data_IF_982699052055
#
_entry.id   IF_982699052055
#
_cell.length_a   1.000
_cell.length_b   1.000
_cell.length_c   1.000
_cell.angle_alpha   90.00
_cell.angle_beta   90.00
_cell.angle_gamma   90.00
#
_symmetry.space_group_name_H-M   'P 1'
#
loop_
_entity.id
_entity.type
_entity.pdbx_description
1 polymer ?
#
# COMPACT_ATOMS: atom_id res chain seq x y z
N UNK A 1 -14.03 -31.59 -33.81
CA UNK A 1 -12.92 -31.89 -32.65
C UNK A 1 -11.58 -30.64 -33.64
N UNK A 2 -11.26 -29.83 -33.14
CA UNK A 2 -10.44 -28.65 -32.70
C UNK A 2 -10.89 -27.83 -32.45
N UNK A 3 -10.31 -27.01 -30.97
CA UNK A 3 -10.82 -26.16 -30.76
C UNK A 3 -9.64 -25.32 -31.06
N UNK A 4 -10.42 -24.31 -31.95
CA UNK A 4 -9.06 -22.66 -32.33
C UNK A 4 -8.50 -22.31 -30.83
N UNK A 5 -7.69 -22.68 -30.32
CA UNK A 5 -6.53 -22.09 -29.64
C UNK A 5 -6.58 -20.56 -30.10
N UNK A 6 -7.43 -19.36 -29.71
CA UNK A 6 -7.53 -18.07 -29.66
C UNK A 6 -6.23 -17.40 -28.89
N UNK A 7 -5.02 -17.65 -29.92
CA UNK A 7 -3.82 -16.68 -29.67
C UNK A 7 -4.18 -15.31 -29.09
N UNK A 8 -4.23 -14.79 -27.50
CA UNK A 8 -4.78 -13.56 -27.41
C UNK A 8 -3.73 -12.88 -27.35
N UNK A 9 -3.48 -12.27 -28.55
CA UNK A 9 -2.09 -10.97 -29.05
C UNK A 9 -2.03 -10.04 -27.93
N UNK A 10 -1.47 -10.23 -27.35
CA UNK A 10 -0.48 -9.63 -25.90
C UNK A 10 -0.77 -8.38 -26.09
N UNK A 11 -1.60 -7.46 -25.38
CA UNK A 11 -1.58 -5.99 -25.19
C UNK A 11 -1.55 -5.51 -23.63
N UNK A 12 -0.85 -5.68 -22.54
CA UNK A 12 -0.93 -5.14 -21.52
C UNK A 12 -0.61 -3.87 -21.65
N UNK A 13 -1.54 -2.72 -22.04
CA UNK A 13 -1.30 -1.13 -21.54
C UNK A 13 -1.66 -0.92 -20.66
N UNK A 14 -1.15 -0.72 -19.46
CA UNK A 14 -1.38 -0.11 -18.18
C UNK A 14 -2.26 1.20 -18.45
N UNK A 15 -3.58 0.86 -17.92
CA UNK A 15 -3.98 0.19 -17.05
C UNK A 15 -4.75 -0.95 -17.24
N UNK A 16 -4.63 -2.38 -16.37
CA UNK A 16 -5.18 -3.28 -16.78
C UNK A 16 -6.78 -3.24 -17.18
N UNK A 17 -7.29 -3.66 -18.20
CA UNK A 17 -8.57 -3.70 -18.76
C UNK A 17 -9.63 -4.65 -18.07
N UNK A 18 -8.97 -5.67 -17.39
CA UNK A 18 -9.89 -6.64 -16.61
C UNK A 18 -9.56 -6.53 -15.11
N UNK A 19 -10.30 -5.92 -14.34
CA UNK A 19 -9.98 -5.44 -13.02
C UNK A 19 -11.34 -6.38 -12.25
N UNK A 20 -10.99 -7.10 -11.23
CA UNK A 20 -11.32 -7.88 -10.79
C UNK A 20 -11.70 -7.40 -9.14
N UNK A 21 -12.73 -7.00 -8.58
CA UNK A 21 -13.44 -6.47 -7.00
C UNK A 21 -12.31 -5.30 -6.78
N UNK A 22 -12.30 -4.05 -7.41
CA UNK A 22 -12.27 -2.97 -7.11
C UNK A 22 -12.70 -1.99 -6.00
N UNK A 23 -11.60 -2.10 -4.74
CA UNK A 23 -12.00 -1.43 -3.47
C UNK A 23 -11.80 0.18 -4.11
N UNK A 24 -12.18 1.10 -2.84
CA UNK A 24 -11.66 2.16 -3.11
C UNK A 24 -11.46 2.67 -1.29
N UNK A 25 -10.55 3.44 -1.38
CA UNK A 25 -9.93 4.01 0.43
C UNK A 25 -10.61 5.05 0.26
N UNK A 26 -10.68 5.56 1.58
CA UNK A 26 -10.91 6.93 1.88
C UNK A 26 -10.01 8.32 1.28
N UNK A 27 -8.49 7.76 1.21
CA UNK A 27 -8.00 8.54 0.89
C UNK A 27 -8.06 9.21 -0.83
N UNK A 28 -8.86 8.21 -1.50
CA UNK A 28 -9.27 8.38 -2.58
C UNK A 28 -8.50 7.31 -4.10
N UNK A 29 -7.76 6.57 -2.81
CA UNK A 29 -6.66 5.67 -3.37
C UNK A 29 -7.65 4.47 -3.87
N UNK A 30 -7.41 3.53 -4.58
CA UNK A 30 -7.94 2.26 -5.40
C UNK A 30 -7.25 1.09 -5.03
N UNK A 31 -7.49 -0.26 -4.72
CA UNK A 31 -6.58 -1.53 -4.74
C UNK A 31 -7.64 -2.13 -6.19
N UNK A 32 -7.59 -2.89 -6.92
CA UNK A 32 -8.08 -3.60 -7.91
C UNK A 32 -7.26 -5.40 -8.05
N UNK A 33 -7.60 -6.41 -8.35
CA UNK A 33 -7.15 -7.64 -8.39
C UNK A 33 -6.97 -7.71 -10.20
N UNK A 34 -6.17 -8.06 -10.78
CA UNK A 34 -6.16 -8.29 -12.16
C UNK A 34 -5.28 -9.67 -12.44
N UNK A 35 -5.36 -10.26 -13.31
CA UNK A 35 -4.07 -11.13 -14.25
C UNK A 35 -3.00 -10.91 -14.49
N UNK A 36 -2.01 -11.02 -14.12
CA UNK A 36 -0.45 -10.64 -14.02
C UNK A 36 0.26 -11.87 -14.50
N UNK A 37 1.24 -11.67 -15.08
CA UNK A 37 2.10 -12.50 -16.07
C UNK A 37 3.50 -12.77 -14.65
N UNK A 38 3.68 -13.96 -14.24
CA UNK A 38 4.87 -14.33 -13.26
C UNK A 38 5.87 -14.01 -14.06
N UNK A 39 6.80 -13.77 -13.80
CA UNK A 39 8.40 -13.15 -13.63
C UNK A 39 8.85 -14.82 -14.10
N UNK A 40 8.76 -15.22 -13.51
CA UNK A 40 9.91 -16.72 -13.45
C UNK A 40 9.43 -17.64 -14.82
N UNK A 41 7.66 -18.04 -14.99
CA UNK A 41 7.44 -19.09 -15.85
C UNK A 41 6.58 -18.41 -16.98
N UNK A 42 6.22 -17.17 -16.48
CA UNK A 42 5.26 -16.34 -17.76
C UNK A 42 4.27 -17.00 -17.62
N UNK A 43 3.20 -17.96 -16.48
CA UNK A 43 2.45 -17.58 -16.29
C UNK A 43 1.35 -17.11 -15.90
N UNK A 44 0.31 -17.19 -15.94
CA UNK A 44 -0.93 -16.04 -15.27
C UNK A 44 -1.17 -16.66 -13.52
N UNK A 45 -1.16 -15.22 -13.18
CA UNK A 45 -1.56 -15.19 -11.55
C UNK A 45 -1.79 -14.14 -10.99
N UNK A 46 -2.49 -14.14 -10.06
CA UNK A 46 -3.83 -12.77 -9.62
C UNK A 46 -2.67 -12.14 -8.98
N UNK A 47 -2.67 -10.81 -9.04
CA UNK A 47 -1.80 -9.36 -8.57
C UNK A 47 -3.03 -8.92 -8.08
N UNK A 48 -2.60 -8.26 -6.66
CA UNK A 48 -3.27 -7.57 -6.25
C UNK A 48 -2.52 -5.75 -6.84
N UNK A 49 -2.79 -5.20 -6.56
CA UNK A 49 -2.66 -3.47 -7.58
C UNK A 49 -3.09 -2.37 -6.44
N UNK A 50 -2.46 -1.50 -6.51
CA UNK A 50 -2.85 -0.25 -5.70
C UNK A 50 -2.57 1.24 -6.43
N UNK A 51 -3.45 1.61 -6.60
CA UNK A 51 -2.96 3.06 -7.42
C UNK A 51 -3.41 4.27 -6.91
N UNK A 52 -2.98 5.25 -7.24
CA UNK A 52 -3.25 6.61 -6.38
C UNK A 52 -4.73 7.19 -7.27
N UNK A 53 -5.46 8.32 -6.72
CA UNK A 53 -6.32 9.19 -7.42
C UNK A 53 -6.62 9.34 -9.08
N UNK A 54 -4.96 9.23 -9.95
CA UNK A 54 -5.05 9.46 -11.01
C UNK A 54 -4.99 8.17 -12.12
N UNK A 55 -5.00 7.01 -11.44
CA UNK A 55 -4.55 5.62 -11.51
C UNK A 55 -3.66 5.96 -11.96
N UNK A 56 -2.04 6.47 -11.01
CA UNK A 56 -1.09 5.91 -11.44
C UNK A 56 -0.81 4.56 -10.35
N UNK A 57 0.37 3.72 -10.65
CA UNK A 57 0.54 2.51 -10.22
C UNK A 57 1.44 2.92 -8.81
N UNK A 58 1.16 2.55 -7.57
CA UNK A 58 1.96 2.75 -6.26
C UNK A 58 2.61 1.35 -6.49
N UNK A 59 1.82 0.41 -6.31
CA UNK A 59 2.52 -0.83 -6.22
C UNK A 59 1.83 -2.17 -6.54
N UNK A 60 2.03 -3.26 -6.41
CA UNK A 60 1.47 -4.36 -6.68
C UNK A 60 2.32 -5.61 -5.91
N UNK A 61 1.55 -6.65 -5.75
CA UNK A 61 1.71 -7.83 -4.69
C UNK A 61 0.99 -8.99 -5.56
N UNK A 62 1.81 -10.08 -6.00
CA UNK A 62 1.41 -11.41 -5.80
C UNK A 62 0.92 -12.25 -4.79
N UNK A 63 0.62 -13.70 -4.77
CA UNK A 63 -0.34 -13.87 -3.59
C UNK A 63 0.86 -14.25 -2.66
N UNK A 64 1.98 -14.77 -3.14
CA UNK A 64 3.74 -14.85 -2.05
C UNK A 64 3.65 -13.80 -1.02
N UNK A 65 3.89 -12.30 -1.69
CA UNK A 65 3.88 -11.16 -1.27
C UNK A 65 3.09 -10.64 -0.71
N UNK A 66 1.74 -10.86 -0.65
CA UNK A 66 0.74 -10.46 0.37
C UNK A 66 0.71 -11.36 1.41
N UNK A 67 0.44 -12.48 1.47
CA UNK A 67 1.14 -13.62 2.62
C UNK A 67 2.18 -13.20 3.34
N UNK A 68 3.31 -12.77 2.88
CA UNK A 68 4.56 -12.25 3.69
C UNK A 68 4.10 -11.14 4.31
N UNK A 69 3.48 -9.94 3.58
CA UNK A 69 2.89 -8.29 3.86
C UNK A 69 2.21 -8.95 5.03
N UNK A 70 1.02 -9.74 5.49
CA UNK A 70 0.11 -10.24 6.19
C UNK A 70 1.08 -10.53 7.69
N UNK A 71 1.97 -11.58 7.45
CA UNK A 71 2.87 -11.66 8.44
C UNK A 71 3.86 -10.79 9.14
N UNK A 72 3.97 -9.48 7.95
CA UNK A 72 4.60 -8.39 8.64
C UNK A 72 3.68 -7.21 9.24
N UNK A 73 2.20 -7.57 9.28
CA UNK A 73 1.20 -6.43 9.56
C UNK A 73 1.44 -6.20 11.06
N UNK A 74 1.22 -6.96 11.99
CA UNK A 74 1.52 -7.08 13.23
C UNK A 74 2.66 -6.04 14.21
N UNK A 75 3.56 -6.46 12.96
CA UNK A 75 4.89 -5.73 13.75
C UNK A 75 5.13 -4.19 13.12
N UNK A 76 4.50 -3.90 12.30
CA UNK A 76 4.13 -2.71 11.16
C UNK A 76 3.05 -1.83 12.41
N UNK A 77 2.30 -2.58 12.59
CA UNK A 77 1.30 -1.88 13.93
C UNK A 77 2.15 -1.35 15.53
N UNK A 78 2.92 -2.40 15.63
CA UNK A 78 3.72 -2.03 16.55
C UNK A 78 4.61 -0.80 16.66
N UNK A 79 5.37 -0.58 15.13
CA UNK A 79 6.03 0.72 15.39
C UNK A 79 5.39 1.70 15.18
N UNK A 80 3.94 1.69 14.27
CA UNK A 80 3.29 3.02 14.33
C UNK A 80 3.18 3.40 15.69
N UNK A 81 2.38 2.30 16.71
CA UNK A 81 2.31 2.85 17.80
C UNK A 81 3.56 3.35 18.91
N UNK A 82 4.39 2.80 18.62
CA UNK A 82 5.14 3.54 19.44
C UNK A 82 5.76 4.62 19.18
N UNK A 83 5.65 5.20 17.77
CA UNK A 83 5.82 6.17 17.20
C UNK A 83 5.49 7.52 17.86
N UNK A 84 3.90 7.15 17.42
CA UNK A 84 2.59 7.76 17.98
C UNK A 84 3.10 8.08 19.28
N UNK A 85 3.03 7.29 20.59
CA UNK A 85 3.97 7.38 21.65
C UNK A 85 5.21 8.47 21.86
N UNK A 86 6.08 8.25 20.88
CA UNK A 86 6.78 9.28 21.25
C UNK A 86 6.68 10.47 20.59
N UNK A 87 6.30 10.30 19.75
CA UNK A 87 5.28 11.83 19.41
C UNK A 87 5.20 12.45 20.59
N UNK A 88 4.14 11.58 20.90
CA UNK A 88 3.06 12.42 22.02
C UNK A 88 3.71 12.76 23.25
N UNK A 89 4.85 12.29 23.53
CA UNK A 89 6.01 12.13 24.70
C UNK A 89 6.64 13.66 24.44
N UNK A 90 7.09 14.15 23.26
CA UNK A 90 8.47 15.07 22.58
C UNK A 90 7.61 16.18 22.77
N UNK A 91 6.19 15.96 22.29
CA UNK A 91 4.97 17.23 22.47
C UNK A 91 4.38 17.86 23.68
N UNK A 92 4.78 16.84 24.92
CA UNK A 92 4.65 17.02 26.03
C UNK A 92 5.95 17.53 26.68
N UNK A 93 7.39 17.28 26.51
CA UNK A 93 8.66 17.72 27.14
C UNK A 93 8.74 19.56 26.28
N UNK A 94 8.30 19.60 25.03
CA UNK A 94 8.49 21.00 24.39
C UNK A 94 7.47 21.69 25.00
N UNK A 95 5.95 21.42 25.23
CA UNK A 95 5.49 22.44 26.38
C UNK A 95 5.98 22.60 27.17
N UNK A 96 6.71 21.59 27.83
CA UNK A 96 6.95 22.25 29.31
C UNK A 96 8.42 22.93 28.95
N UNK A 97 9.36 22.67 28.23
CA UNK A 97 10.03 23.80 28.04
C UNK A 97 9.85 25.17 27.76
N UNK A 98 8.74 25.55 27.10
CA UNK A 98 8.03 26.58 26.37
C UNK A 98 7.97 27.44 27.88
N UNK A 99 7.12 26.85 28.71
CA UNK A 99 6.22 27.23 29.77
C UNK A 99 7.29 27.50 30.60
N UNK A 100 8.73 26.92 31.00
CA UNK A 100 9.93 27.59 31.67
C UNK A 100 10.56 28.15 31.19
N UNK A 101 10.30 28.35 29.49
CA UNK A 101 11.35 29.29 29.11
C UNK A 101 10.56 30.65 29.22
N UNK A 102 9.15 30.91 28.81
CA UNK A 102 8.22 31.83 29.35
C UNK A 102 8.39 32.64 30.94
N UNK A 103 8.63 31.51 31.74
CA UNK A 103 8.50 32.28 33.26
C UNK A 103 9.88 32.85 33.43
N UNK A 104 10.80 32.15 32.64
CA UNK A 104 12.36 32.89 32.93
C UNK A 104 12.61 34.08 32.34
N UNK A 105 11.82 34.69 31.50
CA UNK A 105 11.79 35.90 30.85
C UNK A 105 10.35 37.08 31.65
N UNK A 106 10.15 36.36 32.38
CA UNK A 106 9.33 37.06 33.74
C UNK A 106 9.48 37.43 34.92
N UNK A 107 11.02 36.74 35.29
CA UNK A 107 11.54 36.96 35.95
C UNK A 107 12.81 37.74 35.92
#
# INVERSE_FOLDING_TARGET
MISTFRICKRFIYWPPKNKIRTLKFPSGKKSFIFIGKRDEDGKEEPVLCFVDNQNKKLTWMNEEEVLNFEKLMPRLDRYFSLYIEKAKQVNKQNMQLEEELNKSFHE
#
